data_IF_377118737307
#
_entry.id   IF_377118737307
#
_cell.length_a   1.000
_cell.length_b   1.000
_cell.length_c   1.000
_cell.angle_alpha   90.00
_cell.angle_beta   90.00
_cell.angle_gamma   90.00
#
_symmetry.space_group_name_H-M   'P 1'
#
loop_
_entity.id
_entity.type
_entity.pdbx_description
1 polymer ?
#
# COMPACT_ATOMS: atom_id res chain seq x y z
N UNK A 1 2.70 -2.61 18.53
CA UNK A 1 3.30 -1.79 18.11
C UNK A 1 2.26 -0.06 18.28
N UNK A 2 2.89 1.03 18.52
CA UNK A 2 1.96 2.48 18.70
C UNK A 2 0.79 2.34 17.16
N UNK A 3 -0.02 2.65 17.36
CA UNK A 3 -0.86 2.83 16.05
C UNK A 3 -0.51 3.72 15.37
N UNK A 4 -0.03 5.52 16.03
CA UNK A 4 0.56 6.49 15.06
C UNK A 4 1.90 6.44 14.39
N UNK A 5 2.58 5.30 14.86
CA UNK A 5 3.73 4.38 13.91
C UNK A 5 3.42 3.75 12.64
N UNK A 6 2.19 3.38 12.53
CA UNK A 6 1.69 2.23 11.71
C UNK A 6 1.65 3.50 10.81
N UNK A 7 0.55 4.32 11.47
CA UNK A 7 0.24 5.30 10.50
C UNK A 7 0.88 6.57 9.60
N UNK A 8 1.99 7.11 10.42
CA UNK A 8 3.15 7.39 9.88
C UNK A 8 3.77 6.79 8.81
N UNK A 9 4.51 5.66 9.04
CA UNK A 9 4.74 4.51 8.11
C UNK A 9 3.63 4.29 6.79
N UNK A 10 2.19 4.69 6.86
CA UNK A 10 1.54 3.89 5.40
C UNK A 10 1.43 5.43 5.32
N UNK A 11 1.36 6.20 5.18
CA UNK A 11 1.62 7.91 4.84
C UNK A 11 2.78 7.89 4.07
N UNK A 12 3.52 7.68 4.76
CA UNK A 12 5.42 7.29 4.08
C UNK A 12 4.95 6.42 2.55
N UNK A 13 4.52 4.91 3.04
CA UNK A 13 3.76 4.18 1.44
C UNK A 13 3.34 5.22 0.16
N UNK A 14 2.22 5.60 1.10
CA UNK A 14 0.94 6.30 0.00
C UNK A 14 2.11 7.67 -0.88
N UNK A 15 3.08 8.24 0.02
CA UNK A 15 3.64 9.72 -0.75
C UNK A 15 4.78 8.89 -2.10
N UNK A 16 5.22 7.55 -1.43
CA UNK A 16 6.10 6.70 -2.00
C UNK A 16 5.26 6.31 -3.55
N UNK A 17 3.88 5.61 -3.22
CA UNK A 17 3.14 5.44 -4.75
C UNK A 17 2.63 6.81 -5.22
N UNK A 18 2.09 7.95 -4.54
CA UNK A 18 1.79 9.02 -5.35
C UNK A 18 3.05 9.81 -5.95
N UNK A 19 4.57 9.71 -5.70
CA UNK A 19 5.54 10.29 -6.11
C UNK A 19 5.91 9.86 -7.43
N UNK A 20 5.26 9.12 -8.09
CA UNK A 20 5.68 8.44 -9.50
C UNK A 20 5.45 6.59 -9.31
N UNK A 21 5.26 6.29 -8.03
CA UNK A 21 5.34 4.48 -8.42
C UNK A 21 6.74 4.27 -7.99
N UNK A 22 7.64 4.74 -9.30
CA UNK A 22 8.51 3.66 -9.32
C UNK A 22 9.77 3.87 -8.11
N UNK A 23 9.56 4.59 -7.31
CA UNK A 23 10.04 4.42 -5.68
C UNK A 23 9.12 3.54 -5.07
N UNK A 24 7.81 3.27 -4.95
CA UNK A 24 7.61 2.16 -3.78
C UNK A 24 7.79 1.08 -4.68
N UNK A 25 8.00 0.94 -6.48
CA UNK A 25 8.07 -0.21 -7.12
C UNK A 25 9.82 -0.97 -6.27
N UNK A 26 10.19 -0.09 -6.33
CA UNK A 26 11.78 0.01 -6.01
C UNK A 26 11.99 -0.86 -4.97
N UNK A 27 11.35 -0.10 -3.88
CA UNK A 27 11.12 -0.65 -2.11
C UNK A 27 10.70 -1.71 -2.25
N UNK A 28 9.64 -2.56 -2.79
CA UNK A 28 8.75 -3.77 -2.71
C UNK A 28 9.30 -4.56 -3.27
N UNK A 29 10.32 -4.13 -4.43
CA UNK A 29 11.43 -5.74 -5.45
C UNK A 29 10.57 -6.39 -5.68
N UNK A 30 10.47 -7.57 -5.15
CA UNK A 30 10.61 -8.81 -5.40
C UNK A 30 8.91 -9.45 -4.85
N UNK A 31 8.49 -8.57 -3.72
CA UNK A 31 7.19 -8.68 -3.50
C UNK A 31 5.80 -8.40 -4.89
N UNK A 32 6.14 -8.06 -5.97
CA UNK A 32 5.60 -7.01 -6.75
C UNK A 32 5.48 -7.74 -8.26
N UNK A 33 4.26 -8.57 -8.90
CA UNK A 33 4.64 -9.00 -9.98
C UNK A 33 4.63 -8.01 -11.31
N UNK A 34 4.44 -8.18 -12.24
CA UNK A 34 4.64 -7.39 -13.58
C UNK A 34 2.83 -6.71 -13.90
N UNK A 35 1.99 -7.17 -13.61
CA UNK A 35 0.88 -7.08 -13.38
C UNK A 35 0.61 -6.04 -12.26
N UNK A 36 1.10 -5.92 -10.96
CA UNK A 36 0.86 -5.30 -9.58
C UNK A 36 1.55 -3.84 -10.01
N UNK A 37 2.70 -4.25 -10.83
CA UNK A 37 3.44 -2.79 -11.44
C UNK A 37 3.57 -2.08 -12.65
N UNK A 38 2.21 -2.71 -13.32
CA UNK A 38 1.67 -2.10 -14.46
C UNK A 38 0.53 -1.52 -13.39
N UNK A 39 -0.24 -1.76 -12.86
CA UNK A 39 -1.34 -1.55 -11.90
C UNK A 39 -0.58 -0.12 -11.24
N UNK A 40 -0.06 -0.38 -10.56
CA UNK A 40 0.78 0.92 -9.81
C UNK A 40 0.99 1.88 -10.67
N UNK A 41 1.57 1.70 -11.71
CA UNK A 41 2.22 2.67 -12.96
C UNK A 41 0.97 3.50 -13.35
N UNK A 42 -0.43 2.95 -13.65
CA UNK A 42 -1.79 3.08 -14.45
C UNK A 42 -2.54 3.68 -13.21
N UNK A 43 -2.43 3.34 -11.72
CA UNK A 43 -3.44 3.58 -10.97
C UNK A 43 -2.51 4.66 -9.35
N UNK A 44 -1.64 4.76 -9.37
CA UNK A 44 -0.97 5.36 -8.63
C UNK A 44 -1.66 6.16 -7.53
N UNK A 45 -1.90 7.47 -8.00
CA UNK A 45 -2.75 8.53 -6.94
C UNK A 45 -4.32 7.43 -6.57
N UNK A 46 -4.80 6.62 -7.33
CA UNK A 46 -5.77 6.01 -6.42
C UNK A 46 -5.59 5.15 -5.22
N UNK A 47 -4.32 4.42 -5.96
CA UNK A 47 -3.91 3.47 -4.69
C UNK A 47 -3.67 4.47 -3.44
N UNK A 48 -2.85 5.19 -3.56
CA UNK A 48 -2.25 6.16 -2.78
C UNK A 48 -3.50 6.81 -1.96
N UNK A 49 -4.13 6.72 -2.19
CA UNK A 49 -5.79 7.40 -1.82
C UNK A 49 -6.16 6.39 -0.83
N UNK A 50 -6.14 5.22 -1.34
CA UNK A 50 -6.77 4.20 -0.46
C UNK A 50 -5.73 3.91 0.91
N UNK A 51 -4.26 4.10 0.64
CA UNK A 51 -3.30 3.75 1.63
C UNK A 51 -3.58 4.61 2.70
N UNK A 52 -3.64 6.12 2.35
CA UNK A 52 -4.25 7.06 3.28
C UNK A 52 -5.15 6.88 3.83
N UNK A 53 -6.40 6.23 3.24
CA UNK A 53 -7.97 6.43 4.06
C UNK A 53 -7.44 5.15 5.10
N UNK A 54 -6.60 3.84 4.77
CA UNK A 54 -6.53 3.30 5.82
C UNK A 54 -5.41 3.96 6.94
N UNK A 55 -4.80 4.96 6.37
CA UNK A 55 -3.69 5.33 7.35
C UNK A 55 -4.92 6.30 8.77
N UNK A 56 -5.48 6.62 8.31
CA UNK A 56 -6.71 7.69 8.88
C UNK A 56 -7.98 6.93 9.77
N UNK A 57 -7.41 5.27 9.93
CA UNK A 57 -8.83 4.80 11.11
C UNK A 57 -8.28 4.80 12.33
N UNK A 58 -8.95 4.91 12.95
CA UNK A 58 -8.95 5.17 14.49
C UNK A 58 -8.02 4.70 14.92
N UNK A 59 -8.22 2.90 14.86
CA UNK A 59 -7.62 2.02 15.59
C UNK A 59 -7.15 0.75 14.75
N UNK A 60 -6.08 1.49 14.17
CA UNK A 60 -5.27 0.32 13.11
C UNK A 60 -3.88 -0.44 13.67
N UNK A 61 -4.59 -1.41 13.64
CA UNK A 61 -3.49 -2.26 14.19
C UNK A 61 -2.54 -3.11 12.70
N UNK A 62 -1.17 -3.43 12.99
CA UNK A 62 -0.14 -3.49 11.95
C UNK A 62 -0.39 -5.18 11.36
N UNK A 63 -1.30 -5.54 11.37
CA UNK A 63 -1.61 -6.79 10.99
C UNK A 63 -3.03 -6.54 10.34
N UNK A 64 -3.76 -5.78 10.47
CA UNK A 64 -5.08 -5.46 9.72
C UNK A 64 -4.80 -4.53 8.41
N UNK A 65 -3.48 -3.60 8.56
CA UNK A 65 -3.26 -3.23 7.81
C UNK A 65 -3.48 -4.08 5.75
N UNK A 66 -2.77 -5.10 5.27
CA UNK A 66 -2.59 -5.98 4.39
C UNK A 66 -4.44 -6.03 4.03
N UNK A 67 -5.30 -6.47 5.02
CA UNK A 67 -6.54 -6.73 4.97
C UNK A 67 -7.77 -5.33 4.06
N UNK A 68 -6.91 -4.10 5.12
CA UNK A 68 -8.16 -3.06 4.66
C UNK A 68 -7.62 -2.23 3.56
N UNK A 69 -5.96 -2.32 2.93
CA UNK A 69 -5.40 -2.03 1.55
C UNK A 69 -6.10 -2.96 0.64
N UNK A 70 -6.23 -4.17 0.91
CA UNK A 70 -7.02 -5.04 0.05
C UNK A 70 -8.48 -5.02 -0.15
N UNK A 71 -9.16 -4.52 0.75
CA UNK A 71 -10.38 -4.31 0.80
C UNK A 71 -10.69 -3.35 0.05
N UNK A 72 -9.73 -1.89 -0.10
CA UNK A 72 -9.90 -0.97 -0.87
C UNK A 72 -9.69 -1.02 -2.01
N UNK A 73 -8.33 -2.06 -2.48
CA UNK A 73 -8.01 -2.46 -4.03
C UNK A 73 -8.67 -2.86 -4.79
N UNK A 74 -9.52 -4.11 -3.86
CA UNK A 74 -10.05 -5.36 -5.10
C UNK A 74 -10.77 -4.96 -5.53
N UNK A 75 -11.80 -3.68 -5.32
CA UNK A 75 -12.80 -2.87 -6.25
C UNK A 75 -12.67 -2.45 -7.79
N UNK A 76 -11.76 -2.28 -7.81
CA UNK A 76 -11.02 -1.59 -9.39
C UNK A 76 -9.64 -2.63 -10.04
N UNK A 77 -8.84 -3.10 -9.03
CA UNK A 77 -7.72 -3.79 -9.70
C UNK A 77 -8.20 -5.42 -9.86
N UNK A 78 -9.21 -6.01 -9.43
CA UNK A 78 -9.14 -7.41 -9.24
C UNK A 78 -8.36 -8.15 -7.77
N UNK A 79 -9.00 -9.04 -7.58
CA UNK A 79 -8.16 -9.77 -6.10
C UNK A 79 -7.06 -10.38 -6.58
N UNK A 80 -6.70 -10.82 -7.61
CA UNK A 80 -5.20 -11.40 -7.45
C UNK A 80 -4.23 -9.63 -7.64
N UNK A 81 -4.11 -8.72 -8.46
CA UNK A 81 -3.42 -7.76 -8.08
C UNK A 81 -3.64 -7.26 -6.78
N UNK A 82 -4.71 -6.40 -6.25
CA UNK A 82 -4.93 -6.27 -5.17
C UNK A 82 -4.30 -6.83 -3.72
N UNK A 83 -4.27 -8.28 -3.86
CA UNK A 83 -3.93 -8.87 -3.03
C UNK A 83 -1.98 -8.74 -2.80
N UNK A 84 -1.82 -8.71 -4.29
CA UNK A 84 -0.09 -8.67 -4.48
C UNK A 84 0.83 -7.17 -4.00
N UNK A 85 -0.32 -6.10 -4.48
CA UNK A 85 0.14 -4.88 -3.75
C UNK A 85 -0.19 -4.64 -2.59
N UNK A 86 -1.39 -4.95 -1.97
CA UNK A 86 -1.74 -4.95 -0.38
C UNK A 86 -0.53 -6.02 1.16
N UNK A 87 -0.38 -6.86 -0.39
CA UNK A 87 1.13 -7.32 0.88
C UNK A 87 2.46 -7.14 0.52
N UNK A 88 2.72 -5.73 -0.50
CA UNK A 88 4.15 -4.99 -1.20
C UNK A 88 3.93 -3.97 0.17
N UNK A 89 2.72 -3.74 0.23
CA UNK A 89 1.95 -2.05 1.06
C UNK A 89 2.65 -2.57 2.49
N UNK A 90 2.48 -3.68 3.04
CA UNK A 90 2.61 -4.28 4.60
C UNK A 90 3.81 -3.95 4.73
N UNK A 91 5.02 -4.47 3.47
CA UNK A 91 6.26 -5.06 3.45
C UNK A 91 7.14 -3.92 3.32
N UNK A 92 6.37 -2.63 2.66
CA UNK A 92 7.29 -1.20 2.42
C UNK A 92 6.67 -0.95 4.14
N UNK A 93 5.81 -0.53 4.58
CA UNK A 93 5.32 0.01 5.58
C UNK A 93 6.36 -1.09 6.85
N UNK A 94 6.33 -2.03 6.50
CA UNK A 94 7.69 -2.43 8.04
C UNK A 94 9.12 -2.34 7.26
N UNK A 95 9.08 -1.64 6.28
CA UNK A 95 10.53 -1.32 6.05
C UNK A 95 10.75 0.16 6.70
N UNK A 96 9.55 1.20 6.64
CA UNK A 96 9.31 2.69 7.03
C UNK A 96 8.98 2.50 8.64
N UNK A 97 9.24 1.34 9.45
CA UNK A 97 9.01 1.13 10.87
C UNK A 97 10.52 1.93 11.81
#
# INVERSE_FOLDING_TARGET
MKSWLVKQALRGVAGTVRGGSNTFINLAGNWLDSGAKSALRKNSGRIADVIDDVADLPDLATHAVRGHVYNGLKGFLGHGTANVIANAVEGVMWILL
#
